data_IF_057908125585
#
_entry.id   IF_057908125585
#
_cell.length_a   1.000
_cell.length_b   1.000
_cell.length_c   1.000
_cell.angle_alpha   90.00
_cell.angle_beta   90.00
_cell.angle_gamma   90.00
#
_symmetry.space_group_name_H-M   'P 1'
#
loop_
_entity.id
_entity.type
_entity.pdbx_description
1 polymer ?
#
# COMPACT_ATOMS: atom_id res chain seq x y z
N UNK A 1 -21.59 -50.24 -27.57
CA UNK A 1 -21.48 -50.85 -26.78
C UNK A 1 -19.98 -50.26 -25.51
N UNK A 2 -20.75 -50.78 -24.39
CA UNK A 2 -20.34 -50.82 -22.47
C UNK A 2 -19.06 -49.85 -22.85
N UNK A 3 -18.67 -48.91 -21.92
CA UNK A 3 -19.03 -48.89 -20.14
C UNK A 3 -18.31 -47.38 -19.65
N UNK A 4 -18.89 -46.98 -19.06
CA UNK A 4 -18.98 -46.63 -17.47
C UNK A 4 -17.84 -46.88 -16.74
N UNK A 5 -17.74 -45.45 -15.64
CA UNK A 5 -18.26 -45.59 -14.40
C UNK A 5 -17.33 -44.67 -13.42
N UNK A 6 -17.58 -44.38 -12.29
CA UNK A 6 -18.70 -44.06 -11.44
C UNK A 6 -18.23 -42.78 -10.66
N UNK A 7 -19.27 -41.50 -10.51
CA UNK A 7 -19.58 -40.98 -9.71
C UNK A 7 -19.34 -41.08 -7.99
N UNK A 8 -18.50 -41.02 -7.18
CA UNK A 8 -18.85 -41.33 -5.76
C UNK A 8 -19.24 -40.32 -5.16
N UNK A 9 -20.88 -40.75 -4.75
CA UNK A 9 -21.83 -40.41 -3.95
C UNK A 9 -21.69 -41.20 -2.74
N UNK A 10 -22.26 -40.13 -1.75
CA UNK A 10 -22.70 -40.13 -0.01
C UNK A 10 -21.67 -41.01 0.58
N UNK A 11 -21.87 -40.75 2.17
CA UNK A 11 -22.59 -40.83 3.14
C UNK A 11 -22.60 -39.59 3.96
N UNK A 12 -24.03 -38.92 4.23
CA UNK A 12 -24.49 -38.31 5.33
C UNK A 12 -24.38 -39.20 6.69
N UNK A 13 -24.06 -38.43 7.50
CA UNK A 13 -23.60 -38.70 8.70
C UNK A 13 -24.47 -37.56 9.95
N UNK A 14 -26.15 -37.49 9.92
CA UNK A 14 -27.02 -37.17 10.21
C UNK A 14 -27.25 -37.37 12.14
N UNK A 15 -26.43 -36.13 12.71
CA UNK A 15 -26.52 -36.92 14.06
C UNK A 15 -27.23 -35.33 14.60
N UNK A 16 -28.51 -35.79 15.00
CA UNK A 16 -29.70 -34.69 15.64
C UNK A 16 -30.24 -35.12 16.99
N UNK A 17 -29.91 -33.87 17.81
CA UNK A 17 -30.87 -33.97 19.18
C UNK A 17 -29.64 -33.84 20.68
N UNK A 18 -29.39 -32.39 20.68
CA UNK A 18 -30.72 -31.67 20.72
C UNK A 18 -30.11 -30.04 22.06
N UNK A 19 -30.31 -28.88 21.99
CA UNK A 19 -30.96 -27.92 22.46
C UNK A 19 -29.59 -27.53 24.24
N UNK A 20 -29.34 -26.54 23.58
CA UNK A 20 -28.85 -26.04 25.26
C UNK A 20 -28.69 -24.15 24.69
N UNK A 21 -29.64 -23.05 25.47
CA UNK A 21 -30.31 -21.79 24.64
C UNK A 21 -29.01 -20.76 25.14
N UNK A 22 -28.78 -20.18 24.56
CA UNK A 22 -27.81 -19.03 25.01
C UNK A 22 -27.85 -17.83 23.50
N UNK A 23 -28.16 -16.86 24.64
CA UNK A 23 -28.39 -15.50 23.73
C UNK A 23 -27.57 -14.69 23.05
N UNK A 24 -27.51 -13.61 22.15
CA UNK A 24 -26.26 -13.04 21.37
C UNK A 24 -25.99 -12.48 22.22
N UNK A 25 -24.22 -12.91 22.21
CA UNK A 25 -22.87 -11.79 23.08
C UNK A 25 -22.61 -11.18 21.92
N UNK A 26 -22.74 -9.75 21.86
CA UNK A 26 -22.35 -9.13 21.53
C UNK A 26 -20.44 -9.24 21.73
N UNK A 27 -20.00 -9.52 20.74
CA UNK A 27 -18.07 -9.94 20.66
C UNK A 27 -17.72 -8.51 20.85
N UNK A 28 -16.69 -7.50 21.47
CA UNK A 28 -16.07 -6.31 21.05
C UNK A 28 -14.86 -7.33 20.66
N UNK A 29 -14.08 -6.94 20.21
CA UNK A 29 -13.06 -6.90 19.31
C UNK A 29 -11.74 -7.37 20.01
N UNK A 30 -11.10 -8.75 19.57
CA UNK A 30 -9.98 -9.25 20.27
C UNK A 30 -9.07 -7.55 20.66
N UNK A 31 -8.71 -8.07 21.76
CA UNK A 31 -7.37 -7.52 21.95
C UNK A 31 -6.43 -7.36 21.40
N UNK A 32 -5.55 -6.43 21.13
CA UNK A 32 -4.58 -6.63 20.19
C UNK A 32 -3.32 -6.04 21.46
N UNK A 33 -2.41 -6.75 21.14
CA UNK A 33 -1.18 -7.11 21.68
C UNK A 33 -0.48 -5.79 21.97
N UNK A 34 -0.18 -4.67 22.33
CA UNK A 34 -0.23 -4.71 24.00
C UNK A 34 -0.44 -3.56 24.62
N UNK A 35 -0.31 -3.19 25.99
CA UNK A 35 0.14 -2.28 27.23
C UNK A 35 1.36 -2.51 27.29
N UNK A 36 2.45 -1.43 26.86
CA UNK A 36 3.49 -1.32 26.94
C UNK A 36 3.71 -0.25 28.60
N UNK A 37 4.34 -0.16 29.44
CA UNK A 37 4.32 0.45 30.42
C UNK A 37 4.81 1.84 30.17
N UNK A 38 3.73 2.81 29.99
CA UNK A 38 3.21 3.29 31.54
C UNK A 38 1.73 3.47 31.34
N UNK A 39 0.89 2.89 32.19
CA UNK A 39 -0.74 3.40 32.49
C UNK A 39 -0.62 5.21 32.21
N UNK A 40 -1.75 4.99 31.39
CA UNK A 40 -1.91 6.35 31.12
C UNK A 40 -2.00 7.48 32.83
N UNK A 41 -0.99 8.57 32.82
CA UNK A 41 -0.40 9.39 34.15
C UNK A 41 -1.87 9.92 34.09
N UNK A 42 -2.20 10.76 35.22
CA UNK A 42 -3.18 11.86 35.41
C UNK A 42 -2.38 12.90 34.57
N UNK A 43 -3.26 13.56 33.67
CA UNK A 43 -3.24 14.94 32.52
C UNK A 43 -2.39 15.50 33.28
N UNK A 44 -1.48 15.98 32.89
CA UNK A 44 -0.04 16.88 33.49
C UNK A 44 0.86 15.64 34.01
N UNK A 45 1.46 14.59 33.67
CA UNK A 45 2.72 14.21 33.90
C UNK A 45 3.87 15.19 33.23
N UNK A 46 4.68 15.67 34.13
CA UNK A 46 5.50 16.39 33.68
C UNK A 46 6.54 15.56 32.52
N UNK A 47 6.57 14.16 32.62
CA UNK A 47 7.32 13.06 31.96
C UNK A 47 6.41 13.21 30.72
N UNK A 48 4.96 13.36 30.56
CA UNK A 48 4.45 13.00 29.24
C UNK A 48 3.37 14.26 29.51
N UNK A 49 3.48 15.44 28.40
CA UNK A 49 3.03 16.45 28.30
C UNK A 49 1.35 16.29 27.86
N UNK A 50 1.31 15.88 26.71
CA UNK A 50 0.03 15.45 25.74
C UNK A 50 -0.55 14.02 26.09
N UNK A 51 0.08 13.46 27.01
CA UNK A 51 -0.73 12.00 27.54
C UNK A 51 -0.78 10.97 26.08
N UNK A 52 0.06 10.77 25.35
CA UNK A 52 0.03 9.91 24.67
C UNK A 52 0.26 8.25 25.27
N UNK A 53 1.13 8.68 25.74
CA UNK A 53 1.88 7.35 26.45
C UNK A 53 3.01 7.27 26.55
N UNK A 54 3.88 7.92 25.81
CA UNK A 54 5.70 8.12 25.30
C UNK A 54 5.91 9.54 26.43
N UNK A 55 7.19 8.74 26.70
CA UNK A 55 7.85 10.24 28.00
C UNK A 55 8.77 10.65 26.89
N UNK A 56 9.05 12.11 27.25
CA UNK A 56 9.78 13.10 27.16
C UNK A 56 11.42 12.35 26.42
N UNK A 57 12.07 11.27 26.92
CA UNK A 57 13.17 10.85 26.30
C UNK A 57 12.98 10.18 24.84
N UNK A 58 11.85 9.86 24.73
CA UNK A 58 11.44 9.37 23.03
C UNK A 58 10.59 9.62 22.43
N UNK A 59 9.69 10.40 22.94
CA UNK A 59 8.92 11.32 22.44
C UNK A 59 9.64 12.58 21.72
N UNK A 60 9.68 13.19 20.48
CA UNK A 60 10.56 14.04 19.88
C UNK A 60 9.66 15.60 19.59
N UNK A 61 8.39 15.29 20.23
CA UNK A 61 7.47 16.98 20.27
C UNK A 61 6.36 16.03 21.61
N UNK A 62 6.71 16.16 22.54
CA UNK A 62 5.89 15.95 23.89
C UNK A 62 4.69 17.14 23.99
N UNK A 63 4.29 17.96 23.05
CA UNK A 63 3.33 18.73 22.97
C UNK A 63 2.07 18.57 21.83
N UNK A 64 2.28 17.42 21.03
CA UNK A 64 1.36 16.80 20.17
C UNK A 64 1.32 14.73 20.07
N UNK A 65 0.45 14.62 19.92
CA UNK A 65 0.05 13.41 20.90
C UNK A 65 -0.13 12.79 19.41
N UNK A 66 0.31 13.00 18.20
CA UNK A 66 0.18 12.52 16.90
C UNK A 66 1.93 12.42 16.61
N UNK A 67 2.61 12.50 17.27
CA UNK A 67 4.13 12.65 16.75
C UNK A 67 4.95 11.96 18.32
N UNK A 68 4.77 10.52 18.11
CA UNK A 68 5.67 9.78 18.61
C UNK A 68 5.76 8.70 18.43
N UNK A 69 6.59 7.43 18.95
CA UNK A 69 7.27 6.27 18.25
C UNK A 69 6.29 5.21 18.04
N UNK A 70 5.27 5.59 17.89
CA UNK A 70 3.80 4.59 17.24
C UNK A 70 2.98 5.57 16.59
N UNK A 71 3.24 6.56 16.07
CA UNK A 71 3.00 7.12 14.83
C UNK A 71 2.83 6.59 13.63
N UNK A 72 2.16 6.99 13.08
CA UNK A 72 2.38 6.60 11.30
C UNK A 72 2.70 8.09 10.56
N UNK A 73 3.84 7.89 9.51
CA UNK A 73 4.04 8.84 8.98
C UNK A 73 3.13 9.55 7.96
N UNK A 74 3.10 10.93 7.62
CA UNK A 74 2.22 11.48 6.62
C UNK A 74 3.37 12.67 5.84
N UNK A 75 2.93 13.26 4.75
CA UNK A 75 4.04 13.84 3.82
C UNK A 75 3.36 15.02 4.17
N UNK A 76 3.75 15.64 5.61
CA UNK A 76 3.74 16.95 6.13
C UNK A 76 5.18 17.37 6.33
N UNK A 77 6.36 17.22 5.96
CA UNK A 77 8.12 17.23 7.12
C UNK A 77 7.63 17.40 8.25
N UNK A 78 7.07 16.43 9.27
CA UNK A 78 7.82 16.11 10.62
C UNK A 78 7.86 14.49 10.44
N UNK A 79 8.73 14.88 11.44
CA UNK A 79 8.59 13.10 12.22
C UNK A 79 8.12 12.51 12.90
N UNK A 80 7.19 11.61 12.29
CA UNK A 80 5.85 11.53 13.54
C UNK A 80 6.55 10.48 14.56
N UNK A 81 7.02 8.91 13.66
CA UNK A 81 7.36 8.19 14.36
C UNK A 81 8.56 8.05 15.26
N UNK A 82 9.54 9.53 15.26
CA UNK A 82 10.49 9.97 16.08
C UNK A 82 11.89 8.70 15.47
N UNK A 83 11.71 8.31 14.74
CA UNK A 83 13.06 7.17 14.01
C UNK A 83 13.86 7.86 13.47
N UNK A 84 13.98 9.37 13.20
CA UNK A 84 14.81 10.58 12.44
C UNK A 84 14.91 10.23 11.48
N UNK A 85 14.24 9.87 10.56
CA UNK A 85 13.88 9.70 9.13
C UNK A 85 12.49 10.97 9.03
N UNK A 86 12.17 11.43 7.49
CA UNK A 86 11.10 12.01 7.78
C UNK A 86 10.35 11.76 6.94
N UNK A 87 9.32 11.64 6.61
CA UNK A 87 8.14 11.27 5.70
C UNK A 87 8.24 9.87 5.12
N UNK A 88 8.75 9.20 5.56
CA UNK A 88 9.30 8.10 5.26
C UNK A 88 7.63 6.86 5.10
N UNK A 89 7.59 5.59 4.20
CA UNK A 89 6.65 4.71 4.11
C UNK A 89 5.63 6.06 4.26
N UNK A 90 4.96 7.37 4.67
CA UNK A 90 4.21 7.69 4.52
C UNK A 90 2.90 7.47 3.80
N UNK A 91 1.24 7.25 4.71
CA UNK A 91 -0.11 6.74 4.07
C UNK A 91 -0.40 7.36 3.41
N UNK A 92 0.13 8.60 2.96
CA UNK A 92 -0.39 9.64 1.99
C UNK A 92 0.66 9.78 0.75
N UNK A 93 1.70 9.11 0.89
CA UNK A 93 2.71 8.93 -0.21
C UNK A 93 1.62 8.64 -1.67
N UNK A 94 2.37 9.02 -2.61
CA UNK A 94 1.14 9.55 -4.17
C UNK A 94 2.23 8.00 -5.15
N UNK A 95 2.01 7.16 -5.54
CA UNK A 95 2.87 5.95 -6.40
C UNK A 95 3.15 7.28 -7.46
N UNK A 96 4.71 7.27 -7.68
CA UNK A 96 5.38 8.06 -9.06
C UNK A 96 6.19 6.43 -10.08
N UNK A 97 6.36 6.85 -11.59
CA UNK A 97 6.62 5.69 -11.82
C UNK A 97 8.02 6.48 -13.03
N UNK A 98 8.83 5.39 -12.93
CA UNK A 98 9.81 5.93 -13.46
C UNK A 98 9.94 6.19 -15.39
N UNK A 99 10.41 8.13 -15.73
CA UNK A 99 10.69 7.99 -16.87
C UNK A 99 11.67 8.55 -17.61
N UNK A 100 12.41 7.31 -17.46
CA UNK A 100 13.63 7.21 -18.12
C UNK A 100 14.09 7.27 -19.79
N UNK A 101 13.54 7.70 -20.59
CA UNK A 101 13.61 8.35 -21.49
C UNK A 101 13.43 9.57 -21.89
N UNK A 102 12.47 10.32 -20.88
CA UNK A 102 12.12 11.52 -21.08
C UNK A 102 10.74 11.98 -21.76
N UNK A 103 9.92 11.20 -21.83
CA UNK A 103 8.93 11.72 -22.73
C UNK A 103 7.59 12.01 -22.14
N UNK A 104 7.65 12.07 -20.67
CA UNK A 104 6.90 11.84 -19.75
C UNK A 104 5.68 11.15 -19.36
N UNK A 105 5.55 9.56 -20.01
CA UNK A 105 4.98 9.15 -19.51
C UNK A 105 5.58 7.55 -18.97
N UNK A 106 5.23 6.72 -17.52
CA UNK A 106 6.00 6.33 -16.63
C UNK A 106 5.87 4.92 -16.86
N UNK A 107 7.05 4.09 -16.70
CA UNK A 107 6.86 2.76 -16.82
C UNK A 107 6.44 2.27 -15.82
N UNK A 108 4.62 1.22 -15.97
CA UNK A 108 4.07 0.87 -15.21
C UNK A 108 4.98 -0.28 -13.98
N UNK A 109 6.11 -1.15 -14.88
CA UNK A 109 6.64 -1.96 -13.89
C UNK A 109 7.74 -1.36 -13.21
N UNK A 110 8.29 -0.11 -13.09
CA UNK A 110 9.23 0.45 -11.99
C UNK A 110 8.38 2.16 -11.43
N UNK A 111 7.95 1.93 -10.45
CA UNK A 111 7.23 2.35 -9.51
C UNK A 111 7.62 2.60 -8.20
N UNK A 112 7.42 3.81 -7.56
CA UNK A 112 7.86 4.27 -5.99
C UNK A 112 6.87 4.85 -5.49
N UNK A 113 6.84 4.90 -4.27
CA UNK A 113 5.45 5.37 -3.44
C UNK A 113 7.06 6.88 -2.34
N UNK A 114 6.38 8.07 -3.27
CA UNK A 114 6.68 9.34 -2.22
C UNK A 114 6.16 10.18 -2.30
N UNK A 115 6.14 11.31 -1.32
CA UNK A 115 5.43 12.36 -1.14
C UNK A 115 5.36 13.67 -2.14
N UNK A 116 7.01 13.34 -2.78
CA UNK A 116 7.15 14.22 -4.10
C UNK A 116 7.73 13.37 -4.94
N UNK A 117 7.11 13.78 -6.59
CA UNK A 117 7.95 13.47 -7.40
C UNK A 117 9.27 13.09 -7.52
N UNK A 118 9.94 11.79 -7.34
CA UNK A 118 11.35 11.78 -7.55
C UNK A 118 12.16 12.16 -9.03
N UNK A 119 13.22 12.56 -9.00
CA UNK A 119 14.01 12.50 -10.00
C UNK A 119 13.48 11.69 -11.30
N UNK A 120 13.41 12.05 -12.77
CA UNK A 120 13.24 10.99 -13.59
C UNK A 120 11.54 10.46 -13.27
N UNK A 121 10.58 10.71 -12.49
CA UNK A 121 9.48 9.73 -12.54
C UNK A 121 8.30 10.63 -13.04
N UNK A 122 7.14 10.43 -13.20
CA UNK A 122 5.85 10.84 -13.71
C UNK A 122 4.93 10.42 -12.77
N UNK A 123 3.75 11.10 -12.83
CA UNK A 123 2.52 10.45 -11.68
C UNK A 123 1.31 9.21 -12.80
N UNK A 124 1.97 9.20 -13.90
CA UNK A 124 1.05 8.07 -14.69
C UNK A 124 2.19 6.97 -15.03
N UNK A 125 1.50 6.05 -15.08
CA UNK A 125 1.78 4.51 -15.06
C UNK A 125 1.94 4.06 -17.14
N UNK A 126 1.53 4.78 -18.08
CA UNK A 126 1.18 4.85 -19.36
C UNK A 126 2.36 4.51 -20.30
N UNK A 127 3.48 4.35 -19.94
CA UNK A 127 4.59 4.57 -20.98
C UNK A 127 4.76 2.63 -21.01
N UNK A 128 4.82 1.96 -22.40
CA UNK A 128 4.61 0.65 -22.69
C UNK A 128 6.18 0.22 -23.27
N UNK A 129 6.84 0.86 -23.21
CA UNK A 129 8.36 0.60 -23.55
C UNK A 129 9.47 2.35 -22.98
N UNK A 130 9.57 2.30 -21.79
CA UNK A 130 10.77 3.52 -21.33
C UNK A 130 11.99 3.93 -21.53
N UNK A 131 12.67 2.64 -22.80
CA UNK A 131 13.79 2.82 -23.08
C UNK A 131 13.47 3.46 -24.36
N UNK A 132 12.65 4.36 -24.88
CA UNK A 132 12.27 4.92 -26.38
C UNK A 132 11.48 5.98 -26.41
N UNK A 133 11.83 7.45 -26.35
CA UNK A 133 10.58 8.54 -26.27
C UNK A 133 9.62 8.89 -27.25
N UNK A 134 10.00 7.86 -28.51
CA UNK A 134 9.08 7.91 -29.30
C UNK A 134 7.65 6.70 -29.19
N UNK A 135 7.78 6.26 -28.33
CA UNK A 135 6.75 5.03 -27.61
C UNK A 135 6.11 5.56 -27.03
N UNK A 136 4.47 5.88 -27.15
CA UNK A 136 3.60 6.48 -26.18
C UNK A 136 2.51 6.46 -26.34
N UNK A 137 1.42 6.84 -25.45
CA UNK A 137 0.24 7.15 -25.81
C UNK A 137 -0.08 8.37 -26.44
N UNK A 138 0.83 9.45 -26.70
CA UNK A 138 0.66 10.11 -27.42
C UNK A 138 0.82 10.31 -29.07
N UNK A 139 1.37 8.75 -29.04
CA UNK A 139 1.71 8.56 -30.69
C UNK A 139 0.60 8.55 -31.87
N UNK A 140 0.89 9.32 -33.17
CA UNK A 140 -0.10 9.00 -34.31
C UNK A 140 1.08 8.44 -35.41
N UNK A 141 1.71 7.94 -35.50
CA UNK A 141 2.67 7.09 -36.22
C UNK A 141 1.69 6.35 -36.77
N UNK A 142 2.13 5.81 -38.28
CA UNK A 142 2.06 4.28 -38.51
C UNK A 142 3.81 3.57 -38.93
N UNK A 143 3.82 2.72 -38.24
CA UNK A 143 5.51 2.34 -38.07
C UNK A 143 5.38 0.90 -38.63
N UNK A 144 6.07 0.65 -39.55
CA UNK A 144 6.21 -0.42 -40.20
C UNK A 144 8.02 -1.54 -39.61
N UNK A 145 8.20 -1.01 -38.80
CA UNK A 145 9.69 -1.54 -37.59
C UNK A 145 9.49 -1.86 -36.26
N UNK A 146 9.82 -2.44 -35.89
CA UNK A 146 9.58 -3.44 -34.70
C UNK A 146 10.08 -2.19 -33.92
N UNK A 147 10.06 -1.98 -32.64
CA UNK A 147 10.45 -0.24 -31.91
C UNK A 147 11.71 -1.17 -31.01
N UNK A 148 11.89 -2.04 -31.02
CA UNK A 148 13.52 -3.14 -30.38
C UNK A 148 13.33 -4.42 -29.66
N UNK A 149 11.84 -4.24 -29.27
CA UNK A 149 11.45 -5.14 -28.21
C UNK A 149 10.34 -6.87 -28.77
N UNK A 150 10.51 -6.11 -29.81
CA UNK A 150 9.78 -7.75 -30.63
C UNK A 150 7.54 -7.04 -30.40
N UNK A 151 7.36 -5.72 -30.26
CA UNK A 151 6.57 -5.23 -30.15
C UNK A 151 6.42 -4.19 -31.42
N UNK A 152 4.79 -3.96 -32.08
CA UNK A 152 4.67 -2.86 -33.26
C UNK A 152 3.70 -1.60 -32.76
N UNK A 153 3.43 -1.77 -31.38
CA UNK A 153 2.71 -0.87 -30.78
C UNK A 153 3.30 0.35 -30.36
N UNK A 154 3.34 1.33 -31.02
CA UNK A 154 3.98 2.90 -30.91
C UNK A 154 3.30 3.60 -30.04
N UNK A 155 1.97 3.42 -29.81
CA UNK A 155 0.74 4.38 -28.93
C UNK A 155 0.29 3.57 -28.39
N UNK A 156 0.90 2.53 -27.39
CA UNK A 156 0.77 1.57 -26.47
C UNK A 156 -1.10 1.55 -26.50
N UNK A 157 -1.41 1.24 -27.23
CA UNK A 157 -3.28 0.95 -26.89
C UNK A 157 -3.19 -0.12 -27.18
N UNK A 158 -2.22 -1.22 -26.97
CA UNK A 158 -2.37 -2.49 -26.76
C UNK A 158 -2.67 -2.96 -28.68
N UNK A 159 -2.46 -2.78 -29.61
CA UNK A 159 -2.65 -2.62 -30.83
C UNK A 159 -1.28 -3.06 -31.84
N UNK A 160 -1.24 -2.98 -32.86
CA UNK A 160 -0.37 -2.98 -33.66
C UNK A 160 -0.24 -2.25 -34.67
N UNK A 161 0.32 -1.37 -34.97
CA UNK A 161 0.40 -0.03 -36.14
C UNK A 161 1.67 -0.26 -36.58
#
# INVERSE_FOLDING_TARGET
>A
MIAGTRRWLMVVALVLAGCAQGSPGEGPIGEQPGPGPDAAGPANNPNDVDNDGFEVGVDCNDNNPNVNPSALESCDSVDQDCDGDVDEEAFDASTYYADTDGDGYGDPDASVDACNPPADHVANDDDCYDDNAEVNPGQTGFFTTDRGDGSFDWDCSGGVD
#
